data_IF_901656324739
#
_entry.id   IF_901656324739
#
_cell.length_a   1.000
_cell.length_b   1.000
_cell.length_c   1.000
_cell.angle_alpha   90.00
_cell.angle_beta   90.00
_cell.angle_gamma   90.00
#
_symmetry.space_group_name_H-M   'P 1'
#
loop_
_entity.id
_entity.type
_entity.pdbx_description
1 polymer ?
#
# COMPACT_ATOMS: atom_id res chain seq x y z
N UNK A 1 13.58 -24.14 -11.20
CA UNK A 1 12.82 -25.03 -11.95
C UNK A 1 11.97 -23.78 -10.86
N UNK A 2 10.98 -23.19 -10.34
CA UNK A 2 11.03 -21.75 -9.68
C UNK A 2 9.94 -22.66 -8.51
N UNK A 3 10.24 -21.27 -7.09
CA UNK A 3 9.49 -22.08 -6.16
C UNK A 3 7.90 -21.74 -5.95
N UNK A 4 7.40 -22.73 -6.20
CA UNK A 4 5.72 -22.48 -5.56
C UNK A 4 5.44 -22.06 -4.04
N UNK A 5 4.84 -21.02 -3.93
CA UNK A 5 4.66 -20.44 -2.14
C UNK A 5 2.87 -20.04 -2.64
N UNK A 6 2.45 -20.13 -1.44
CA UNK A 6 0.87 -20.31 -1.04
C UNK A 6 1.16 -18.50 -0.86
N UNK A 7 0.06 -18.13 -1.60
CA UNK A 7 -0.34 -16.50 -1.65
C UNK A 7 -1.12 -15.96 -1.26
N UNK A 8 -1.25 -14.95 -0.36
CA UNK A 8 -2.94 -14.54 -0.66
C UNK A 8 -2.90 -13.26 -1.68
N UNK A 9 -3.67 -13.38 -2.79
CA UNK A 9 -3.56 -12.66 -3.63
C UNK A 9 -4.91 -11.65 -3.83
N UNK A 10 -4.40 -10.12 -4.30
CA UNK A 10 -5.48 -9.83 -4.39
C UNK A 10 -5.54 -9.38 -6.35
N UNK A 11 -6.81 -9.39 -7.21
CA UNK A 11 -6.94 -9.06 -8.50
C UNK A 11 -7.93 -7.66 -8.16
N UNK A 12 -7.33 -6.76 -8.69
CA UNK A 12 -7.85 -5.64 -8.90
C UNK A 12 -7.86 -5.06 -10.41
N UNK A 13 -9.27 -5.01 -10.93
CA UNK A 13 -9.39 -4.30 -12.00
C UNK A 13 -9.49 -3.06 -12.06
N UNK A 14 -9.09 -1.88 -12.87
CA UNK A 14 -9.44 -0.43 -12.58
C UNK A 14 -9.82 -0.03 -14.50
N UNK A 15 -11.15 0.82 -14.20
CA UNK A 15 -11.57 1.53 -15.43
C UNK A 15 -10.97 2.55 -16.03
N UNK A 16 -11.10 2.81 -17.53
CA UNK A 16 -10.64 3.98 -18.02
C UNK A 16 -10.13 5.18 -16.95
N UNK A 17 -11.06 5.73 -15.76
CA UNK A 17 -10.43 6.84 -15.43
C UNK A 17 -9.74 6.09 -13.77
N UNK A 18 -9.06 5.13 -13.82
CA UNK A 18 -8.47 4.30 -12.42
C UNK A 18 -9.27 4.23 -11.25
N UNK A 19 -10.25 4.15 -11.34
CA UNK A 19 -11.36 3.59 -10.35
C UNK A 19 -10.83 2.19 -10.22
N UNK A 20 -11.50 1.72 -9.09
CA UNK A 20 -11.68 0.05 -9.29
C UNK A 20 -13.09 -0.06 -9.23
N UNK A 21 -12.93 -0.85 -11.02
CA UNK A 21 -14.10 -1.80 -11.44
C UNK A 21 -14.71 -3.12 -10.53
N UNK A 22 -13.37 -3.97 -10.55
CA UNK A 22 -13.42 -5.22 -9.47
C UNK A 22 -12.25 -5.45 -8.99
N UNK A 23 -12.60 -5.62 -7.27
CA UNK A 23 -11.60 -5.84 -6.64
C UNK A 23 -12.41 -7.81 -6.19
N UNK A 24 -11.20 -8.48 -6.57
CA UNK A 24 -11.04 -10.00 -5.86
C UNK A 24 -9.42 -10.56 -5.18
N UNK A 25 -9.81 -10.87 -3.95
CA UNK A 25 -8.92 -11.77 -3.10
C UNK A 25 -9.25 -13.18 -3.16
N UNK A 26 -7.96 -13.75 -3.03
CA UNK A 26 -8.11 -15.11 -2.99
C UNK A 26 -6.73 -15.45 -2.69
N UNK A 27 -6.86 -16.93 -2.16
CA UNK A 27 -5.27 -17.77 -1.87
C UNK A 27 -5.06 -18.83 -3.13
N UNK A 28 -3.93 -18.39 -3.82
CA UNK A 28 -3.47 -18.70 -5.26
C UNK A 28 -2.19 -19.10 -4.54
N UNK A 29 -1.49 -20.61 -5.13
CA UNK A 29 -0.15 -20.85 -5.73
C UNK A 29 0.70 -19.77 -6.74
N UNK A 30 1.65 -19.27 -6.30
CA UNK A 30 2.39 -18.40 -7.30
C UNK A 30 3.85 -19.51 -7.59
N UNK A 31 3.75 -19.44 -9.13
CA UNK A 31 5.57 -19.74 -8.86
C UNK A 31 6.22 -18.60 -9.00
N UNK A 32 7.49 -18.16 -7.98
CA UNK A 32 8.03 -17.16 -7.95
C UNK A 32 9.37 -18.05 -8.99
N UNK A 33 9.77 -17.18 -10.43
CA UNK A 33 10.73 -17.74 -11.05
C UNK A 33 11.91 -16.80 -10.85
N UNK A 34 12.39 -15.30 -10.35
CA UNK A 34 13.00 -14.97 -10.51
C UNK A 34 12.83 -13.58 -9.19
N UNK A 35 13.90 -12.99 -8.54
CA UNK A 35 14.12 -12.05 -7.62
C UNK A 35 14.79 -11.69 -8.45
N UNK A 36 14.23 -10.18 -8.31
CA UNK A 36 14.81 -8.74 -9.13
C UNK A 36 15.49 -7.44 -8.17
N UNK A 37 16.39 -7.05 -7.92
CA UNK A 37 16.73 -6.02 -7.31
C UNK A 37 16.41 -4.48 -7.95
N UNK A 38 16.47 -3.76 -7.28
CA UNK A 38 16.06 -2.61 -7.60
C UNK A 38 16.62 -1.97 -9.31
N UNK A 39 17.93 -2.25 -8.99
CA UNK A 39 18.93 -1.96 -9.92
C UNK A 39 18.40 -2.55 -11.37
N UNK A 40 18.18 -3.94 -11.24
CA UNK A 40 18.25 -4.63 -12.46
C UNK A 40 16.29 -4.41 -13.35
N UNK A 41 15.60 -4.28 -12.24
CA UNK A 41 14.70 -3.45 -12.36
C UNK A 41 14.48 -2.22 -13.08
N UNK A 42 15.10 -1.03 -12.57
CA UNK A 42 15.34 0.25 -12.98
C UNK A 42 16.36 -0.38 -14.44
N UNK A 43 17.30 -1.43 -14.97
CA UNK A 43 17.58 -1.36 -16.37
C UNK A 43 16.23 -1.92 -16.87
N UNK A 44 15.49 -3.00 -16.89
CA UNK A 44 15.00 -3.27 -17.74
C UNK A 44 13.70 -1.75 -17.90
N UNK A 45 12.73 -1.15 -16.79
CA UNK A 45 12.05 -0.19 -17.33
C UNK A 45 12.49 0.99 -18.28
N UNK A 46 14.10 0.84 -18.15
CA UNK A 46 14.98 1.95 -19.62
C UNK A 46 15.27 1.21 -20.68
N UNK A 47 14.88 -0.25 -20.61
CA UNK A 47 14.64 -0.85 -21.96
C UNK A 47 12.92 -0.62 -22.56
N UNK A 48 13.35 0.13 -23.33
CA UNK A 48 11.53 -0.07 -24.29
C UNK A 48 11.12 -1.33 -24.58
N UNK A 49 9.89 -1.59 -24.06
CA UNK A 49 9.12 -2.96 -24.41
C UNK A 49 9.37 -4.30 -23.52
N UNK A 50 10.42 -3.77 -22.45
CA UNK A 50 10.20 -4.76 -21.36
C UNK A 50 8.84 -4.91 -20.81
N UNK A 51 8.36 -5.97 -19.92
CA UNK A 51 7.80 -6.10 -19.17
C UNK A 51 7.82 -5.49 -18.20
N UNK A 52 8.57 -4.83 -17.39
CA UNK A 52 8.83 -3.84 -16.01
C UNK A 52 8.27 -1.86 -16.97
N UNK A 53 8.82 -1.89 -18.04
CA UNK A 53 8.57 -0.74 -18.95
C UNK A 53 7.28 -0.35 -19.43
N UNK A 54 6.52 -1.84 -19.68
CA UNK A 54 4.94 -1.21 -19.46
C UNK A 54 3.98 -1.16 -18.19
N UNK A 55 4.60 -1.94 -17.10
CA UNK A 55 3.95 -1.61 -16.10
C UNK A 55 4.34 -0.39 -15.19
N UNK A 56 5.52 0.43 -15.41
CA UNK A 56 6.00 1.45 -14.83
C UNK A 56 5.48 2.44 -15.83
N UNK A 57 4.83 2.61 -17.36
CA UNK A 57 3.78 3.20 -17.96
C UNK A 57 2.38 3.28 -17.36
N UNK A 58 1.73 2.14 -16.84
CA UNK A 58 0.55 2.01 -16.51
C UNK A 58 1.24 2.57 -15.04
N UNK A 59 1.41 2.71 -14.09
CA UNK A 59 1.75 3.57 -12.80
C UNK A 59 1.96 4.48 -12.97
N UNK A 60 2.59 5.13 -14.02
CA UNK A 60 2.36 6.50 -13.99
C UNK A 60 1.39 7.48 -14.21
N UNK A 61 0.92 6.75 -15.24
CA UNK A 61 -0.88 7.13 -15.97
C UNK A 61 -1.63 6.86 -14.13
N UNK A 62 -1.50 6.18 -13.47
CA UNK A 62 -2.52 5.72 -12.18
C UNK A 62 -1.58 7.29 -10.94
N UNK A 63 -0.69 7.61 -10.90
CA UNK A 63 -0.08 8.62 -10.48
C UNK A 63 -0.79 9.89 -10.81
N UNK A 64 -0.71 10.07 -12.61
CA UNK A 64 -1.38 11.31 -12.62
C UNK A 64 -2.85 11.42 -12.67
N UNK A 65 -3.36 10.33 -12.68
CA UNK A 65 -4.86 10.50 -12.25
C UNK A 65 -5.20 10.74 -10.75
N UNK A 66 -4.34 10.09 -9.93
CA UNK A 66 -4.77 10.87 -8.20
C UNK A 66 -4.17 12.28 -8.53
N UNK A 67 -2.75 12.75 -9.09
CA UNK A 67 -2.69 13.89 -8.49
C UNK A 67 -3.72 15.24 -8.98
N UNK A 68 -4.28 14.76 -10.72
CA UNK A 68 -5.39 15.18 -11.10
C UNK A 68 -6.48 15.28 -9.36
N UNK A 69 -6.79 14.85 -9.15
CA UNK A 69 -7.87 14.41 -8.34
C UNK A 69 -7.91 14.86 -6.77
N UNK A 70 -6.52 15.52 -6.63
CA UNK A 70 -6.06 15.94 -5.41
C UNK A 70 -5.32 15.63 -4.33
N UNK A 71 -4.35 14.51 -5.19
CA UNK A 71 -3.10 13.30 -4.51
C UNK A 71 -2.13 14.64 -4.41
N UNK A 72 -1.66 14.85 -3.02
CA UNK A 72 -0.62 16.05 -2.70
C UNK A 72 0.63 15.30 -3.42
N UNK A 73 0.67 14.27 -3.89
CA UNK A 73 2.15 13.84 -4.51
C UNK A 73 3.05 14.51 -5.85
N UNK A 74 3.73 15.16 -6.07
CA UNK A 74 4.13 15.45 -7.29
C UNK A 74 5.47 14.72 -7.78
N UNK A 75 5.98 15.17 -9.19
CA UNK A 75 6.52 14.87 -9.72
C UNK A 75 7.88 15.98 -10.05
N UNK A 76 8.67 15.93 -9.56
CA UNK A 76 9.54 16.66 -10.53
C UNK A 76 10.24 15.68 -11.79
N UNK A 77 11.12 16.74 -13.00
CA UNK A 77 11.87 15.81 -14.03
C UNK A 77 12.58 14.37 -13.47
N UNK A 78 13.21 14.57 -12.39
CA UNK A 78 14.24 13.33 -11.33
C UNK A 78 13.27 12.53 -10.49
N UNK A 79 12.38 12.81 -9.29
CA UNK A 79 11.82 12.73 -8.28
C UNK A 79 10.80 12.53 -8.17
N UNK A 80 10.06 11.72 -6.91
CA UNK A 80 8.77 11.58 -6.63
C UNK A 80 9.14 12.62 -5.34
N UNK A 81 8.24 13.20 -5.15
CA UNK A 81 7.99 13.89 -4.06
C UNK A 81 6.79 14.11 -3.37
N UNK A 82 6.99 13.58 -2.00
CA UNK A 82 5.73 12.78 -1.75
C UNK A 82 6.02 13.93 0.12
N UNK A 83 4.89 14.93 -0.09
CA UNK A 83 4.83 15.54 1.60
C UNK A 83 4.47 14.46 2.63
N UNK A 84 5.79 13.85 3.43
CA UNK A 84 5.65 13.95 4.44
C UNK A 84 5.15 14.26 5.79
N UNK A 85 4.83 13.87 6.72
CA UNK A 85 4.48 14.89 8.11
C UNK A 85 6.41 14.16 9.05
N UNK A 86 6.66 14.88 9.59
CA UNK A 86 7.84 14.42 10.29
C UNK A 86 7.74 15.47 11.86
N UNK A 87 7.34 14.62 12.82
CA UNK A 87 7.39 14.99 14.04
C UNK A 87 8.63 15.80 14.08
N UNK A 88 8.82 17.48 14.04
CA UNK A 88 9.94 18.44 14.47
C UNK A 88 10.46 18.06 15.96
N UNK A 89 11.50 17.66 16.38
CA UNK A 89 12.45 17.81 17.82
C UNK A 89 11.65 19.05 18.50
N UNK A 90 11.60 20.12 17.77
CA UNK A 90 11.20 21.68 18.14
C UNK A 90 9.51 21.52 18.57
N UNK A 91 8.90 20.06 18.60
CA UNK A 91 7.54 19.87 18.85
C UNK A 91 7.20 20.24 20.67
N UNK A 92 8.29 20.48 21.37
CA UNK A 92 8.35 20.42 22.71
C UNK A 92 8.07 22.14 22.89
N UNK A 93 8.06 23.21 22.43
CA UNK A 93 7.55 24.39 22.19
C UNK A 93 5.86 24.78 21.45
N UNK A 94 5.35 24.17 21.03
CA UNK A 94 3.99 24.57 20.40
C UNK A 94 3.80 25.16 18.98
N UNK A 95 4.98 25.00 18.50
CA UNK A 95 5.16 25.80 16.85
C UNK A 95 5.36 24.16 16.29
N UNK A 96 4.67 24.02 15.84
CA UNK A 96 4.50 23.03 14.67
C UNK A 96 5.07 23.37 12.89
N UNK A 97 6.43 22.76 12.69
CA UNK A 97 7.18 23.45 12.02
C UNK A 97 7.14 22.11 11.00
N UNK A 98 6.20 22.19 10.04
CA UNK A 98 6.31 21.06 9.49
C UNK A 98 7.56 21.32 8.34
N UNK A 99 8.31 19.55 8.71
CA UNK A 99 9.43 19.74 8.03
C UNK A 99 9.11 18.96 6.53
N UNK A 100 9.23 19.44 5.38
CA UNK A 100 9.13 18.87 4.27
C UNK A 100 10.48 18.22 3.69
N UNK A 101 10.83 16.93 3.37
CA UNK A 101 11.93 16.42 3.08
C UNK A 101 11.79 15.66 1.37
N UNK A 102 12.74 16.42 1.01
CA UNK A 102 13.36 15.82 -0.73
C UNK A 102 13.61 13.61 -0.50
N UNK A 103 12.92 13.09 -0.96
CA UNK A 103 12.99 11.84 -0.80
C UNK A 103 13.26 11.00 -2.36
N UNK A 104 14.37 11.10 -2.90
CA UNK A 104 14.56 10.55 -4.22
C UNK A 104 14.01 8.88 -4.03
N UNK A 105 13.42 8.90 -5.27
CA UNK A 105 12.60 7.24 -5.67
C UNK A 105 13.20 7.27 -6.94
N UNK A 106 13.71 5.89 -7.24
CA UNK A 106 14.38 5.06 -8.74
C UNK A 106 12.60 4.64 -9.30
N UNK A 107 13.03 4.29 -10.51
CA UNK A 107 11.32 3.91 -11.39
C UNK A 107 10.98 2.70 -10.71
N UNK A 108 12.02 1.96 -10.59
CA UNK A 108 11.92 0.45 -9.82
C UNK A 108 11.26 0.52 -8.39
N UNK A 109 11.48 1.82 -7.63
CA UNK A 109 11.13 2.18 -6.59
C UNK A 109 9.66 2.45 -5.82
N UNK A 110 9.49 3.66 -7.31
CA UNK A 110 8.03 4.14 -7.46
C UNK A 110 7.10 3.28 -8.30
N UNK A 111 7.67 2.43 -9.10
CA UNK A 111 6.68 1.01 -9.84
C UNK A 111 6.29 0.17 -8.20
N UNK A 112 7.38 -0.43 -7.28
CA UNK A 112 6.80 -1.28 -6.67
C UNK A 112 5.89 -0.53 -5.37
N UNK A 113 6.43 0.58 -5.02
CA UNK A 113 5.13 1.77 -3.99
C UNK A 113 3.75 1.35 -4.15
N UNK A 114 3.53 2.17 -5.71
CA UNK A 114 2.66 2.63 -6.53
C UNK A 114 1.56 1.57 -6.48
N UNK A 115 1.80 -0.09 -6.91
CA UNK A 115 1.23 -0.90 -6.67
C UNK A 115 1.07 -1.86 -5.08
N UNK A 116 2.20 -1.74 -4.49
CA UNK A 116 1.70 -1.64 -2.79
C UNK A 116 0.45 -0.65 -2.37
N UNK A 117 0.50 0.70 -2.67
CA UNK A 117 -0.43 1.66 -2.00
C UNK A 117 -1.46 1.28 -2.84
N UNK A 118 -1.72 0.50 -4.17
CA UNK A 118 -2.78 0.00 -4.93
C UNK A 118 -3.64 -0.81 -4.24
N UNK A 119 -2.63 -1.68 -3.89
CA UNK A 119 -3.04 -2.95 -3.17
C UNK A 119 -3.79 -2.97 -1.74
N UNK A 120 -2.71 -1.64 -1.20
CA UNK A 120 -3.86 -1.39 0.11
C UNK A 120 -4.92 -0.50 0.32
N UNK A 121 -5.21 0.15 -0.84
CA UNK A 121 -6.36 1.15 -0.96
C UNK A 121 -7.68 -0.19 -1.55
N UNK A 122 -7.41 -1.17 -2.35
CA UNK A 122 -8.18 -1.81 -2.83
C UNK A 122 -8.42 -3.31 -2.00
N UNK A 123 -7.54 -3.44 -0.67
CA UNK A 123 -8.19 -4.01 -0.07
C UNK A 123 -8.94 -3.10 0.91
N UNK A 124 -8.27 -2.04 1.57
CA UNK A 124 -9.25 -0.94 2.23
C UNK A 124 -10.61 -1.00 2.07
N UNK A 125 -11.00 -0.56 0.06
CA UNK A 125 -12.30 -0.41 -0.27
C UNK A 125 -12.78 -1.69 0.07
N UNK A 126 -12.62 -2.78 0.00
CA UNK A 126 -13.32 -3.94 -0.17
C UNK A 126 -13.50 -4.42 1.42
N UNK A 127 -12.57 -4.12 2.41
CA UNK A 127 -12.91 -4.42 3.88
C UNK A 127 -13.64 -2.99 4.87
N UNK A 128 -14.33 -2.20 3.72
CA UNK A 128 -14.83 -0.94 4.37
C UNK A 128 -16.16 -1.16 4.86
N UNK A 129 -16.73 -2.39 4.70
CA UNK A 129 -17.73 -2.50 5.36
C UNK A 129 -17.61 -3.55 6.57
N UNK A 130 -16.26 -3.77 6.48
CA UNK A 130 -15.80 -4.82 8.17
C UNK A 130 -15.51 -3.71 8.82
N UNK A 131 -15.15 -2.36 8.69
CA UNK A 131 -14.47 -1.42 9.76
C UNK A 131 -13.65 -1.88 10.97
N UNK A 132 -14.91 -2.50 11.98
CA UNK A 132 -14.68 -2.86 12.89
C UNK A 132 -13.45 -4.02 13.45
N UNK A 133 -13.57 -4.90 12.51
CA UNK A 133 -11.89 -5.79 12.60
C UNK A 133 -10.68 -5.23 11.55
N UNK A 134 -10.51 -4.06 11.16
CA UNK A 134 -9.29 -4.10 10.48
C UNK A 134 -8.39 -2.73 10.95
N UNK A 135 -7.48 -2.68 10.94
CA UNK A 135 -6.48 -1.31 11.18
C UNK A 135 -6.53 -0.85 9.84
N UNK A 136 -7.13 0.65 9.62
CA UNK A 136 -6.69 1.25 8.88
C UNK A 136 -6.26 2.81 8.91
N UNK A 137 -5.19 3.38 8.29
CA UNK A 137 -4.97 4.83 8.35
C UNK A 137 -6.05 5.44 7.41
N UNK A 138 -6.23 6.74 8.26
CA UNK A 138 -6.95 7.50 7.60
C UNK A 138 -5.86 8.51 6.87
N UNK A 139 -6.35 8.86 5.48
CA UNK A 139 -5.27 9.19 4.56
C UNK A 139 -6.29 10.46 3.86
N UNK A 140 -5.39 11.53 3.35
CA UNK A 140 -5.67 12.84 2.81
C UNK A 140 -7.16 12.95 1.97
N UNK A 141 -7.01 11.68 1.40
CA UNK A 141 -7.49 11.77 -0.03
C UNK A 141 -9.36 10.73 0.17
N UNK A 142 -9.68 10.66 1.70
CA UNK A 142 -10.99 9.81 1.65
C UNK A 142 -11.26 8.62 1.70
N UNK A 143 -10.03 7.72 1.16
CA UNK A 143 -10.23 6.40 0.92
C UNK A 143 -9.29 5.14 1.54
N UNK A 144 -10.08 4.45 2.65
CA UNK A 144 -9.68 3.81 3.51
C UNK A 144 -8.40 2.95 2.75
N UNK A 145 -7.17 2.90 3.68
CA UNK A 145 -5.63 2.52 3.61
C UNK A 145 -5.49 1.57 4.39
N UNK A 146 -5.57 -0.09 4.08
CA UNK A 146 -5.24 -0.78 5.06
C UNK A 146 -3.97 -1.57 4.57
N UNK A 147 -3.29 -1.64 6.11
CA UNK A 147 -1.68 -2.37 5.93
C UNK A 147 -1.55 -3.92 5.92
N UNK A 148 -1.20 -4.36 4.85
CA UNK A 148 -1.44 -6.07 4.35
C UNK A 148 -0.38 -6.69 4.02
N UNK A 149 0.71 -6.02 3.46
CA UNK A 149 1.37 -6.40 2.20
C UNK A 149 2.91 -6.83 2.81
N UNK A 150 3.13 -6.77 4.10
CA UNK A 150 4.18 -7.14 4.99
C UNK A 150 4.29 -7.79 6.17
N UNK A 151 3.52 -9.21 5.98
CA UNK A 151 3.15 -9.86 7.12
C UNK A 151 4.11 -10.36 7.92
N UNK A 152 5.11 -10.44 7.36
CA UNK A 152 6.57 -11.15 7.76
C UNK A 152 7.37 -10.16 8.65
N UNK A 153 7.33 -8.74 8.67
CA UNK A 153 7.90 -7.51 8.82
C UNK A 153 7.22 -6.92 9.65
N UNK A 154 6.05 -6.66 9.91
CA UNK A 154 4.48 -5.93 10.41
C UNK A 154 4.07 -6.66 10.91
N UNK A 155 3.68 -6.82 12.33
CA UNK A 155 2.65 -7.47 13.20
C UNK A 155 1.01 -6.61 12.98
N UNK A 156 0.85 -5.56 12.49
CA UNK A 156 0.03 -5.08 11.71
C UNK A 156 -0.59 -5.58 10.61
N UNK A 157 0.53 -5.72 9.74
CA UNK A 157 0.11 -6.12 8.45
C UNK A 157 -0.59 -7.36 8.56
N UNK A 158 0.38 -8.68 9.50
CA UNK A 158 -0.27 -10.18 9.81
C UNK A 158 -1.72 -10.01 10.09
N UNK A 159 -1.85 -9.31 10.82
CA UNK A 159 -3.24 -9.07 11.63
C UNK A 159 -3.87 -8.73 11.04
N UNK A 160 -3.76 -7.80 10.06
CA UNK A 160 -4.95 -6.93 9.11
C UNK A 160 -5.01 -8.56 7.68
N UNK A 161 -4.01 -9.45 7.63
CA UNK A 161 -4.25 -10.80 6.85
C UNK A 161 -4.72 -11.44 7.83
N UNK A 162 -5.12 -11.82 8.96
CA UNK A 162 -5.56 -12.41 9.72
C UNK A 162 -6.90 -12.32 9.18
N UNK A 163 -7.77 -11.01 10.11
CA UNK A 163 -8.81 -10.30 9.81
C UNK A 163 -9.62 -11.20 8.10
N UNK A 164 -8.73 -10.66 6.89
CA UNK A 164 -8.98 -10.56 5.86
C UNK A 164 -8.89 -12.18 5.73
N UNK A 165 -8.53 -13.23 5.81
CA UNK A 165 -8.87 -14.78 5.16
C UNK A 165 -9.97 -15.01 6.49
N UNK A 166 -10.12 -14.55 7.97
CA UNK A 166 -11.57 -14.98 8.41
C UNK A 166 -12.56 -13.95 7.18
N UNK A 167 -12.46 -13.51 6.98
CA UNK A 167 -13.70 -12.55 5.76
C UNK A 167 -13.97 -13.78 4.66
N UNK A 168 -12.87 -13.99 4.06
CA UNK A 168 -12.79 -15.01 3.00
C UNK A 168 -13.28 -16.33 3.44
N UNK A 169 -13.26 -16.73 4.64
CA UNK A 169 -14.20 -17.85 5.63
C UNK A 169 -14.94 -18.35 5.43
N UNK A 170 -15.78 -16.89 5.13
CA UNK A 170 -17.08 -16.59 6.26
C UNK A 170 -17.23 -17.09 8.34
N UNK A 171 -16.20 -16.80 8.48
CA UNK A 171 -15.96 -17.17 9.77
C UNK A 171 -15.94 -16.16 10.67
N UNK A 172 -16.95 -15.83 11.57
CA UNK A 172 -17.12 -14.56 12.35
C UNK A 172 -15.94 -14.90 13.54
N UNK A 173 -15.66 -16.39 13.97
CA UNK A 173 -15.01 -16.71 14.91
C UNK A 173 -14.16 -15.94 15.58
N UNK A 174 -13.20 -15.31 14.92
CA UNK A 174 -11.74 -14.92 15.09
C UNK A 174 -11.23 -13.41 14.53
N UNK A 175 -12.05 -12.55 14.61
CA UNK A 175 -11.34 -11.39 14.21
C UNK A 175 -10.62 -10.94 15.44
N UNK A 176 -9.60 -10.95 15.12
CA UNK A 176 -7.99 -10.51 16.03
C UNK A 176 -8.94 -9.60 16.92
N UNK A 177 -9.47 -8.27 16.90
CA UNK A 177 -9.81 -7.40 18.03
C UNK A 177 -11.58 -7.46 17.66
N UNK A 178 -11.53 -7.31 19.21
CA UNK A 178 -12.92 -6.36 19.70
C UNK A 178 -12.89 -4.77 19.61
N UNK A 179 -13.86 -4.00 19.55
CA UNK A 179 -13.38 -2.85 19.35
C UNK A 179 -12.65 -2.38 20.16
N UNK A 180 -12.48 -2.52 21.36
CA UNK A 180 -11.89 -2.34 22.35
C UNK A 180 -10.10 -2.33 22.28
N UNK A 181 -10.05 -3.86 22.04
CA UNK A 181 -8.67 -4.37 21.76
C UNK A 181 -8.08 -3.47 20.52
N UNK A 182 -8.36 -3.11 19.12
CA UNK A 182 -8.12 -2.70 18.21
C UNK A 182 -7.71 -0.86 18.31
N UNK A 183 -8.94 -0.11 19.74
CA UNK A 183 -7.91 0.95 20.33
C UNK A 183 -7.10 1.29 20.95
N UNK A 184 -6.70 -0.03 21.91
CA UNK A 184 -5.89 0.24 22.62
C UNK A 184 -4.57 -0.21 22.02
N UNK A 185 -4.82 -1.15 20.72
CA UNK A 185 -3.74 -0.82 20.26
C UNK A 185 -3.04 0.10 19.21
N UNK A 186 -3.97 0.63 18.55
CA UNK A 186 -4.05 2.15 17.82
C UNK A 186 -3.28 2.74 18.87
N UNK A 187 -3.83 3.31 20.18
CA UNK A 187 -3.24 4.13 21.49
C UNK A 187 -1.56 3.49 21.40
N UNK A 188 -1.51 2.44 21.78
CA UNK A 188 0.22 1.88 21.89
C UNK A 188 0.72 2.19 20.63
N UNK A 189 0.32 2.22 19.19
CA UNK A 189 1.27 2.06 17.92
C UNK A 189 1.32 3.55 17.82
N UNK A 190 0.40 4.61 18.24
CA UNK A 190 0.88 6.20 18.01
C UNK A 190 1.79 6.35 19.33
N UNK A 191 1.75 6.00 19.98
CA UNK A 191 3.42 6.23 20.85
C UNK A 191 4.87 5.91 20.77
N UNK A 192 4.94 4.89 19.88
CA UNK A 192 6.24 4.70 18.91
C UNK A 192 6.52 4.96 17.86
N UNK A 193 5.60 5.78 17.30
CA UNK A 193 6.21 6.65 16.57
C UNK A 193 6.44 8.29 17.09
#
# INVERSE_FOLDING_TARGET
>A
MGVARLCLTLLVRLNDRFDFESIRLQKSMVSIEQNYSFREVDQEIASSGSFFSEKYLGVRKLIDARIRRGDFSFYDDKHFIRLGKKASPLCQHGLLMHEYYLREYTSAQILLKEILLLAQRAAGSMLSSVRQSAFFEAVSIGQPKLHWTAPMRSYLSLMNQRAILSFLHGDPGEFPYTPEKRESFIAKWRHCL
#
